data_IF_463392138796
#
_entry.id   IF_463392138796
#
_cell.length_a   1.000
_cell.length_b   1.000
_cell.length_c   1.000
_cell.angle_alpha   90.00
_cell.angle_beta   90.00
_cell.angle_gamma   90.00
#
_symmetry.space_group_name_H-M   'P 1'
#
loop_
_entity.id
_entity.type
_entity.pdbx_description
1 polymer ?
#
# COMPACT_ATOMS: atom_id res chain seq x y z
N UNK A 1 -11.22 -16.57 5.74
CA UNK A 1 -10.70 -15.65 6.55
C UNK A 1 -8.81 -15.45 6.97
N UNK A 2 -8.61 -16.90 7.47
CA UNK A 2 -7.52 -16.54 7.45
C UNK A 2 -6.12 -16.73 6.42
N UNK A 3 -6.45 -16.63 5.57
CA UNK A 3 -5.36 -15.82 4.41
C UNK A 3 -5.87 -14.56 4.00
N UNK A 4 -7.20 -13.99 4.13
CA UNK A 4 -7.41 -12.55 4.35
C UNK A 4 -6.33 -11.81 5.71
N UNK A 5 -6.47 -12.11 6.58
CA UNK A 5 -6.00 -11.57 7.65
C UNK A 5 -4.71 -11.66 7.84
N UNK A 6 -3.99 -12.83 7.26
CA UNK A 6 -2.38 -12.54 6.71
C UNK A 6 -2.02 -12.20 5.55
N UNK A 7 -3.09 -11.84 4.70
CA UNK A 7 -2.62 -10.95 3.69
C UNK A 7 -2.51 -9.12 4.09
N UNK A 8 -3.23 -8.71 5.01
CA UNK A 8 -3.98 -7.40 5.82
C UNK A 8 -2.62 -7.27 6.67
N UNK A 9 -2.16 -8.40 7.79
CA UNK A 9 -0.86 -8.52 8.34
C UNK A 9 0.09 -7.99 7.64
N UNK A 10 0.68 -8.78 6.18
CA UNK A 10 1.42 -8.34 5.62
C UNK A 10 1.78 -7.02 4.58
N UNK A 11 0.17 -6.47 4.44
CA UNK A 11 0.38 -5.23 3.52
C UNK A 11 0.83 -4.42 5.01
N UNK A 12 0.32 -4.38 6.07
CA UNK A 12 0.67 -3.56 6.94
C UNK A 12 2.37 -3.30 7.60
N UNK A 13 2.90 -4.83 7.31
CA UNK A 13 4.29 -4.88 7.48
C UNK A 13 4.90 -4.37 6.27
N UNK A 14 4.34 -4.28 5.06
CA UNK A 14 5.03 -3.53 4.32
C UNK A 14 5.14 -2.00 4.13
N UNK A 15 3.90 -1.22 4.64
CA UNK A 15 3.94 0.05 4.71
C UNK A 15 5.23 0.64 5.76
N UNK A 16 5.15 -0.32 6.63
CA UNK A 16 5.88 0.27 7.78
C UNK A 16 6.90 -0.24 7.46
N UNK A 17 7.71 -0.86 6.44
CA UNK A 17 8.88 -1.09 6.06
C UNK A 17 9.25 -0.38 5.26
N UNK A 18 8.79 0.19 4.47
CA UNK A 18 8.82 1.22 3.57
C UNK A 18 8.79 2.81 4.15
N UNK A 19 7.86 2.86 5.36
CA UNK A 19 8.18 4.42 5.95
C UNK A 19 9.31 4.31 7.07
N UNK A 20 9.95 2.91 7.74
CA UNK A 20 11.09 3.17 7.23
C UNK A 20 12.25 3.27 6.75
N UNK A 21 12.88 2.56 5.82
CA UNK A 21 13.07 2.69 4.86
C UNK A 21 13.32 4.44 3.97
N UNK A 22 11.94 4.86 3.88
CA UNK A 22 12.39 6.23 3.54
C UNK A 22 12.75 7.25 4.95
N UNK A 23 12.37 6.81 5.83
CA UNK A 23 12.95 7.45 7.19
C UNK A 23 14.70 7.35 7.14
N UNK A 24 15.24 6.34 6.97
CA UNK A 24 16.44 6.43 6.31
C UNK A 24 17.06 7.17 5.21
N UNK A 25 16.18 7.54 4.57
CA UNK A 25 17.16 8.09 2.99
C UNK A 25 16.38 9.76 3.59
N UNK A 26 15.86 9.87 4.52
CA UNK A 26 15.48 11.38 4.77
C UNK A 26 16.55 11.71 5.73
N UNK A 27 16.91 11.31 6.38
CA UNK A 27 17.98 11.30 7.28
C UNK A 27 19.87 11.34 6.86
N UNK A 28 19.72 10.52 5.23
CA UNK A 28 20.86 10.81 4.75
C UNK A 28 20.87 12.17 4.02
N UNK A 29 19.30 12.82 2.77
CA UNK A 29 19.56 13.52 1.81
C UNK A 29 19.54 14.54 2.54
N UNK A 30 20.42 15.77 1.98
CA UNK A 30 20.49 17.00 2.22
C UNK A 30 19.94 18.25 1.56
N UNK A 31 19.06 17.47 0.59
CA UNK A 31 18.24 18.28 -0.87
C UNK A 31 17.05 18.34 -0.38
N UNK A 32 16.20 19.68 -0.57
CA UNK A 32 14.69 20.13 -0.60
C UNK A 32 13.55 19.05 -1.20
N UNK A 33 14.10 18.57 -2.58
CA UNK A 33 12.93 17.97 -3.69
C UNK A 33 12.75 16.80 -3.01
N UNK A 34 13.82 15.69 -2.67
CA UNK A 34 13.94 14.75 -2.32
C UNK A 34 13.23 14.55 -1.10
N UNK A 35 13.10 15.47 0.06
CA UNK A 35 11.97 15.31 0.84
C UNK A 35 11.38 15.61 0.59
N UNK A 36 10.36 16.69 -0.07
CA UNK A 36 9.01 16.64 -1.02
C UNK A 36 8.42 15.53 -1.35
N UNK A 37 9.48 14.53 -2.57
CA UNK A 37 8.74 13.36 -2.90
C UNK A 37 8.67 12.35 -1.89
N UNK A 38 9.66 12.06 -1.02
CA UNK A 38 9.48 11.31 0.42
C UNK A 38 8.42 11.43 0.78
N UNK A 39 8.25 12.85 1.40
CA UNK A 39 7.10 13.12 2.03
C UNK A 39 5.56 12.88 1.23
N UNK A 40 5.59 13.03 -0.23
CA UNK A 40 4.48 12.27 -0.81
C UNK A 40 4.43 10.85 -0.77
N UNK A 41 5.08 10.59 -0.93
CA UNK A 41 5.25 8.47 -0.73
C UNK A 41 4.95 8.19 0.73
N UNK A 42 5.36 8.90 1.52
CA UNK A 42 4.96 8.32 3.26
C UNK A 42 3.32 8.52 3.20
N UNK A 43 2.81 9.99 2.50
CA UNK A 43 1.88 10.60 3.06
C UNK A 43 0.13 9.50 2.38
N UNK A 44 0.77 9.12 1.03
CA UNK A 44 0.09 8.26 0.04
C UNK A 44 -0.05 6.61 0.56
N UNK A 45 1.05 6.45 1.37
CA UNK A 45 1.44 4.93 1.88
C UNK A 45 -0.05 5.14 3.10
N UNK A 46 0.00 5.73 4.52
CA UNK A 46 -0.70 6.32 5.18
C UNK A 46 -2.52 6.19 5.25
N UNK A 47 -2.28 6.74 3.31
CA UNK A 47 -3.73 7.04 2.91
C UNK A 47 -4.37 5.26 3.19
N UNK A 48 -3.21 4.93 2.31
CA UNK A 48 -3.53 3.47 1.74
C UNK A 48 -3.67 2.99 2.93
N UNK A 49 -3.35 2.77 3.66
CA UNK A 49 -3.38 1.99 5.06
C UNK A 49 -4.28 2.63 5.94
N UNK A 50 -4.74 3.82 5.82
CA UNK A 50 -6.10 4.69 7.00
C UNK A 50 -7.35 3.84 6.00
N UNK A 51 -7.34 3.86 4.79
CA UNK A 51 -8.17 3.38 3.60
C UNK A 51 -8.70 1.24 4.23
N UNK A 52 -7.55 0.89 4.56
CA UNK A 52 -7.69 -0.49 4.95
C UNK A 52 -8.12 -0.53 6.18
N UNK A 53 -7.77 -0.08 7.19
CA UNK A 53 -7.76 0.04 8.92
C UNK A 53 -9.62 0.38 8.50
N UNK A 54 -10.44 1.18 8.18
CA UNK A 54 -11.30 1.42 7.77
C UNK A 54 -12.66 0.90 7.06
N UNK A 55 -11.82 0.17 6.34
CA UNK A 55 -12.58 -0.72 5.47
C UNK A 55 -13.13 -0.41 4.29
N UNK A 56 -12.60 1.32 3.99
CA UNK A 56 -13.04 1.62 2.64
C UNK A 56 -11.64 0.73 1.03
N UNK A 57 -12.46 0.29 0.65
CA UNK A 57 -11.57 -0.57 -0.24
C UNK A 57 -10.90 0.32 -1.46
N UNK A 58 -11.56 1.30 -1.85
CA UNK A 58 -11.33 2.32 -2.81
C UNK A 58 -9.92 2.95 -2.61
N UNK A 59 -10.11 3.73 -1.32
CA UNK A 59 -8.64 4.09 -1.10
C UNK A 59 -7.42 3.52 -1.31
N UNK A 60 -7.96 2.31 -0.40
CA UNK A 60 -6.36 1.21 -0.09
C UNK A 60 -6.25 1.23 -1.73
N UNK A 61 -7.17 1.12 -2.86
CA UNK A 61 -7.04 0.22 -4.09
C UNK A 61 -5.95 1.83 -4.78
N UNK A 62 -6.88 2.88 -4.56
CA UNK A 62 -6.01 4.08 -5.48
C UNK A 62 -4.93 4.37 -5.21
N UNK A 63 -4.89 4.80 -3.40
CA UNK A 63 -3.16 4.81 -3.06
C UNK A 63 -2.23 3.48 -3.36
N UNK A 64 -2.89 2.31 -3.59
CA UNK A 64 -1.46 1.35 -4.05
C UNK A 64 -1.35 1.52 -5.34
N UNK A 65 -2.47 1.71 -6.42
CA UNK A 65 -1.82 1.59 -7.54
C UNK A 65 -1.36 3.37 -7.73
N UNK A 66 -1.22 4.27 -7.04
CA UNK A 66 -0.53 5.30 -7.24
C UNK A 66 0.91 5.32 -6.52
N UNK A 67 1.04 4.13 -5.52
CA UNK A 67 2.17 4.32 -5.04
C UNK A 67 3.45 2.95 -5.85
N UNK A 68 2.53 2.11 -7.14
CA UNK A 68 2.72 0.83 -7.95
C UNK A 68 3.33 1.79 -9.10
N UNK A 69 2.41 2.41 -9.20
CA UNK A 69 2.62 3.73 -10.37
C UNK A 69 4.35 4.02 -10.38
N UNK A 70 4.04 4.99 -8.94
CA UNK A 70 5.67 5.96 -8.40
C UNK A 70 6.88 4.73 -8.42
N UNK A 71 6.57 3.55 -7.91
CA UNK A 71 7.91 2.54 -8.03
C UNK A 71 8.08 2.10 -9.27
N UNK A 72 7.51 2.39 -10.26
CA UNK A 72 7.62 1.52 -11.73
C UNK A 72 8.10 2.50 -12.26
N UNK A 73 8.02 3.56 -12.24
CA UNK A 73 8.18 4.67 -12.55
C UNK A 73 9.75 5.31 -12.46
N UNK A 74 9.84 4.97 -11.25
CA UNK A 74 11.42 5.39 -10.70
C UNK A 74 12.00 4.30 -10.17
N UNK A 75 11.85 2.89 -10.30
CA UNK A 75 12.38 1.34 -10.18
C UNK A 75 12.73 1.37 -8.50
N UNK A 76 12.09 1.99 -8.02
CA UNK A 76 11.84 1.70 -6.46
C UNK A 76 11.10 0.89 -5.89
N UNK A 77 12.18 -0.72 -5.74
CA UNK A 77 11.43 -1.85 -4.85
C UNK A 77 10.32 -1.77 -4.01
N UNK A 78 11.01 -1.04 -3.06
CA UNK A 78 10.08 -0.99 -1.91
C UNK A 78 8.85 -0.12 -1.72
N UNK A 79 8.72 0.73 -2.63
CA UNK A 79 7.21 1.27 -3.14
C UNK A 79 6.97 0.47 -3.92
N UNK A 80 7.47 -0.30 -4.73
CA UNK A 80 6.40 -1.38 -5.65
C UNK A 80 6.14 -2.10 -4.71
N UNK A 81 6.31 -3.10 -4.15
CA UNK A 81 5.93 -3.89 -2.86
C UNK A 81 4.62 -3.31 -2.04
N UNK A 82 5.08 -2.09 -1.42
CA UNK A 82 4.01 -1.42 -0.65
C UNK A 82 2.73 -1.11 -1.62
N UNK A 83 3.07 -0.42 -2.76
CA UNK A 83 2.08 -0.34 -3.79
C UNK A 83 1.12 -1.88 -4.26
N UNK A 84 1.67 -2.69 -4.55
CA UNK A 84 1.15 -4.09 -4.80
C UNK A 84 0.11 -4.41 -3.12
N UNK A 85 0.69 -4.10 -2.60
CA UNK A 85 0.53 -5.23 -1.13
C UNK A 85 -0.68 -4.27 -1.29
N UNK A 86 -0.71 -2.61 -0.69
CA UNK A 86 -2.24 -2.33 -1.33
C UNK A 86 -2.58 -2.09 -1.76
N UNK A 87 -2.57 -2.54 -3.06
CA UNK A 87 -3.52 -2.60 -4.61
C UNK A 87 -4.36 -4.13 -4.31
N UNK A 88 -4.15 -5.29 -3.84
CA UNK A 88 -4.39 -6.41 -3.82
C UNK A 88 -5.34 -6.42 -2.23
N UNK A 89 -4.97 -6.01 -1.46
CA UNK A 89 -6.00 -6.29 -0.58
C UNK A 89 -7.08 -4.96 -0.66
N UNK A 90 -6.53 -3.72 -1.09
CA UNK A 90 -7.94 -2.70 -1.70
C UNK A 90 -8.92 -3.46 -2.65
N UNK A 91 -8.73 -4.38 -3.39
CA UNK A 91 -9.48 -4.67 -4.39
C UNK A 91 -9.60 -5.65 -3.80
N UNK A 92 -9.52 -6.91 -3.22
CA UNK A 92 -9.93 -8.42 -2.46
C UNK A 92 -11.00 -7.62 -1.60
N UNK A 93 -10.87 -6.72 -0.73
CA UNK A 93 -11.85 -6.36 -0.24
C UNK A 93 -13.23 -5.63 -0.60
N UNK A 94 -12.72 -5.42 -1.89
CA UNK A 94 -13.65 -4.27 -2.54
C UNK A 94 -14.58 -5.39 -3.08
N UNK A 95 -14.03 -6.80 -3.39
CA UNK A 95 -15.05 -7.60 -4.08
C UNK A 95 -15.81 -7.89 -3.84
N UNK A 96 -17.11 -8.26 -4.15
CA UNK A 96 -17.81 -9.68 -3.83
C UNK A 96 -17.53 -11.15 -3.59
N UNK A 97 -17.46 -11.93 -2.55
CA UNK A 97 -17.23 -13.26 -3.00
C UNK A 97 -18.24 -13.85 -3.85
N UNK A 98 -18.44 -13.92 -4.95
CA UNK A 98 -19.35 -15.68 -5.32
C UNK A 98 -19.06 -16.40 -4.53
N UNK A 99 -19.97 -15.85 -3.46
CA UNK A 99 -20.74 -17.31 -2.76
C UNK A 99 -21.34 -18.38 -3.53
N UNK A 100 -20.92 -19.55 -3.72
CA UNK A 100 -21.58 -20.68 -4.46
C UNK A 100 -22.67 -20.55 -4.25
N UNK A 101 -23.85 -20.31 -5.47
CA UNK A 101 -25.28 -20.30 -5.37
C UNK A 101 -24.89 -21.71 -6.00
N UNK A 102 -24.85 -22.88 -5.55
CA UNK A 102 -24.94 -24.24 -6.20
C UNK A 102 -26.05 -24.96 -4.77
N UNK A 103 -27.56 -24.62 -5.14
CA UNK A 103 -28.80 -25.15 -4.66
C UNK A 103 -28.73 -26.86 -4.77
N UNK A 104 -28.28 -27.53 -4.01
CA UNK A 104 -28.72 -29.34 -3.91
C UNK A 104 -28.75 -29.73 -2.75
#
# INVERSE_FOLDING_TARGET
>A
MALEKAVRGLTILAVMGLTYRMGQLVAGSGGDPDLLFIAGVILLAFLGLAGLIRDIPLVSAITGFLLFGIGFLFLIPAILVAGIALLVDGVSSGTPRLTNSAPA
#
